data_IF_737507888441
#
_entry.id   IF_737507888441
#
_cell.length_a   1.000
_cell.length_b   1.000
_cell.length_c   1.000
_cell.angle_alpha   90.00
_cell.angle_beta   90.00
_cell.angle_gamma   90.00
#
_symmetry.space_group_name_H-M   'P 1'
#
loop_
_entity.id
_entity.type
_entity.pdbx_description
1 polymer ?
#
# COMPACT_ATOMS: atom_id res chain seq x y z
N UNK A 1 -0.94 2.36 -7.49
CA UNK A 1 -0.84 3.09 -8.22
C UNK A 1 -0.86 2.41 -9.76
N UNK A 2 -1.62 3.05 -10.95
CA UNK A 2 -1.73 2.39 -12.03
C UNK A 2 -1.28 3.11 -13.25
N UNK A 3 -0.20 2.89 -14.26
CA UNK A 3 0.24 3.53 -15.38
C UNK A 3 -0.04 3.38 -16.62
N UNK A 4 -1.19 3.55 -17.44
CA UNK A 4 -1.10 2.56 -18.58
C UNK A 4 -1.19 1.14 -18.86
N UNK A 5 -0.42 0.50 -19.16
CA UNK A 5 -0.63 -1.05 -19.12
C UNK A 5 -0.06 -1.79 -18.03
N UNK A 6 0.43 -0.84 -16.75
CA UNK A 6 0.91 -1.59 -15.51
C UNK A 6 0.29 -1.04 -14.63
N UNK A 7 0.58 -2.06 -13.79
CA UNK A 7 -0.15 -1.35 -12.16
C UNK A 7 1.13 -1.91 -11.27
N UNK A 8 1.14 -1.33 -10.36
CA UNK A 8 2.13 -1.04 -9.09
C UNK A 8 1.19 -0.97 -7.81
N UNK A 9 1.80 -2.13 -6.96
CA UNK A 9 1.14 -1.99 -5.66
C UNK A 9 1.82 -2.55 -4.27
N UNK A 10 1.47 -1.93 -3.01
CA UNK A 10 2.43 -2.90 -1.99
C UNK A 10 1.65 -3.64 -1.02
N UNK A 11 1.88 -4.87 -1.31
CA UNK A 11 1.49 -5.58 -0.17
C UNK A 11 2.00 -5.48 0.94
N UNK A 12 1.85 -5.64 2.57
CA UNK A 12 1.64 -4.94 3.31
C UNK A 12 1.16 -6.32 4.55
N UNK A 13 1.98 -7.22 5.15
CA UNK A 13 1.24 -8.36 5.85
C UNK A 13 2.72 -8.07 7.92
N UNK A 14 1.51 -8.43 9.06
CA UNK A 14 1.84 -8.33 9.61
C UNK A 14 2.72 -6.83 10.52
N UNK A 15 1.58 -5.48 9.90
CA UNK A 15 1.97 -4.51 10.41
C UNK A 15 2.91 -3.68 9.70
N UNK A 16 4.47 -4.65 9.28
CA UNK A 16 5.51 -3.93 8.92
C UNK A 16 6.17 -4.37 7.48
N UNK A 17 6.02 -5.49 7.29
CA UNK A 17 6.58 -6.07 5.86
C UNK A 17 5.87 -5.95 4.57
N UNK A 18 6.79 -5.50 3.76
CA UNK A 18 6.34 -4.90 2.56
C UNK A 18 6.85 -5.18 1.21
N UNK A 19 6.31 -5.40 0.41
CA UNK A 19 6.55 -5.97 -0.99
C UNK A 19 6.04 -5.29 -2.25
N UNK A 20 6.52 -5.05 -2.75
CA UNK A 20 6.26 -4.54 -4.32
C UNK A 20 5.52 -5.89 -4.92
N UNK A 21 4.49 -5.63 -5.50
CA UNK A 21 3.58 -6.24 -6.66
C UNK A 21 3.49 -5.60 -7.80
N UNK A 22 3.67 -6.12 -9.05
CA UNK A 22 3.45 -5.54 -10.11
C UNK A 22 2.54 -6.23 -11.20
N UNK A 23 1.88 -5.89 -12.27
CA UNK A 23 1.13 -6.36 -13.36
C UNK A 23 1.10 -5.50 -14.44
N UNK A 24 1.53 -5.97 -15.45
CA UNK A 24 2.04 -5.77 -17.03
C UNK A 24 1.04 -6.43 -17.34
N UNK A 25 0.38 -5.48 -18.77
CA UNK A 25 -0.68 -6.33 -19.84
C UNK A 25 -0.04 -7.22 -20.32
N UNK A 26 -1.16 -8.26 -20.93
CA UNK A 26 -0.51 -9.24 -21.83
C UNK A 26 -1.06 -9.20 -23.15
N UNK A 27 -0.42 -9.26 -23.68
CA UNK A 27 -0.64 -9.19 -25.08
C UNK A 27 -1.27 -10.55 -25.88
N UNK A 28 -0.69 -11.39 -25.31
CA UNK A 28 -1.50 -12.66 -25.77
C UNK A 28 -3.36 -13.11 -25.35
N UNK A 29 -3.47 -12.30 -24.37
CA UNK A 29 -4.64 -12.35 -23.52
C UNK A 29 -5.30 -11.12 -23.17
N UNK A 30 -5.52 -10.30 -23.95
CA UNK A 30 -5.94 -8.71 -24.26
C UNK A 30 -7.23 -8.02 -23.45
N UNK A 31 -7.92 -8.71 -23.69
CA UNK A 31 -9.12 -8.61 -22.82
C UNK A 31 -9.12 -8.65 -21.70
N UNK A 32 -8.98 -9.93 -20.70
CA UNK A 32 -8.86 -10.44 -19.46
C UNK A 32 -7.83 -9.50 -18.95
N UNK A 33 -6.32 -9.52 -19.72
CA UNK A 33 -5.11 -8.78 -19.14
C UNK A 33 -5.66 -6.97 -18.39
N UNK A 34 -6.87 -6.33 -19.37
CA UNK A 34 -7.22 -5.38 -19.51
C UNK A 34 -8.57 -5.22 -18.31
N UNK A 35 -9.00 -5.96 -18.27
CA UNK A 35 -9.74 -6.36 -17.18
C UNK A 35 -9.26 -6.28 -15.77
N UNK A 36 -7.83 -7.28 -15.69
CA UNK A 36 -7.46 -7.56 -14.65
C UNK A 36 -6.69 -5.97 -14.21
N UNK A 37 -6.15 -5.02 -15.18
CA UNK A 37 -5.33 -4.00 -14.96
C UNK A 37 -6.20 -2.86 -14.62
N UNK A 38 -7.82 -2.80 -14.86
CA UNK A 38 -9.10 -1.91 -14.33
C UNK A 38 -9.59 -2.51 -12.82
N UNK A 39 -9.67 -3.42 -12.38
CA UNK A 39 -9.91 -4.62 -11.42
C UNK A 39 -8.49 -3.99 -10.11
N UNK A 40 -7.16 -4.05 -10.66
CA UNK A 40 -6.19 -3.75 -9.80
C UNK A 40 -6.09 -2.84 -9.37
N UNK A 41 -6.22 -1.64 -10.30
CA UNK A 41 -6.38 0.08 -10.39
C UNK A 41 -7.39 0.54 -9.48
N UNK A 42 -8.92 -0.09 -9.34
CA UNK A 42 -9.92 0.12 -8.82
C UNK A 42 -9.95 -0.32 -7.39
N UNK A 43 -9.01 -1.33 -6.95
CA UNK A 43 -8.48 -1.33 -5.60
C UNK A 43 -8.18 -0.50 -4.43
N UNK A 44 -9.15 -0.56 -3.30
CA UNK A 44 -9.15 0.33 -2.35
C UNK A 44 -7.81 0.13 -1.29
N UNK A 45 -6.88 1.33 -0.81
CA UNK A 45 -6.25 1.14 0.19
C UNK A 45 -6.80 0.32 1.22
N UNK A 46 -5.84 -0.22 1.83
CA UNK A 46 -6.11 -1.15 3.22
C UNK A 46 -7.43 -2.30 2.68
N UNK A 47 -7.46 -2.49 1.60
CA UNK A 47 -8.12 -3.81 1.17
C UNK A 47 -6.87 -5.24 1.36
N UNK A 48 -8.21 -6.18 2.05
CA UNK A 48 -7.23 -7.51 2.32
C UNK A 48 -7.69 -8.40 0.88
N UNK A 49 -5.79 -8.41 -0.03
CA UNK A 49 -6.19 -9.83 -1.19
C UNK A 49 -5.56 -10.89 -0.82
N UNK A 50 -5.75 -12.01 -1.71
CA UNK A 50 -5.31 -12.97 -2.15
C UNK A 50 -4.33 -12.87 -3.53
N UNK A 51 -2.88 -13.01 -3.05
CA UNK A 51 -1.98 -12.82 -4.42
C UNK A 51 -1.61 -14.14 -4.94
N UNK A 52 -1.73 -14.37 -6.10
CA UNK A 52 -0.68 -15.63 -6.66
C UNK A 52 0.28 -14.95 -7.61
N UNK A 53 1.60 -15.59 -7.58
CA UNK A 53 2.54 -14.20 -8.18
C UNK A 53 3.78 -15.35 -8.28
N UNK A 54 4.60 -14.77 -9.41
CA UNK A 54 5.98 -14.96 -9.22
C UNK A 54 6.94 -13.96 -8.95
N UNK A 55 7.59 -14.59 -7.76
CA UNK A 55 9.07 -13.92 -7.33
C UNK A 55 9.75 -13.44 -8.47
N UNK A 56 10.51 -12.38 -9.07
CA UNK A 56 11.32 -11.65 -9.49
C UNK A 56 12.57 -10.65 -8.75
N UNK A 57 13.92 -10.64 -9.07
CA UNK A 57 14.58 -9.93 -8.54
C UNK A 57 14.18 -8.66 -9.03
N UNK A 58 14.51 -7.08 -8.34
CA UNK A 58 14.45 -6.16 -8.52
C UNK A 58 14.81 -5.30 -6.94
N UNK A 59 14.86 -4.13 -7.57
CA UNK A 59 15.41 -3.33 -6.56
C UNK A 59 14.67 -2.46 -5.88
N UNK A 60 13.74 -2.73 -4.89
CA UNK A 60 12.85 -1.52 -4.54
C UNK A 60 12.74 -1.11 -2.94
N UNK A 61 13.73 0.09 -3.03
CA UNK A 61 14.06 0.47 -1.77
C UNK A 61 12.95 1.64 -0.64
N UNK A 62 11.84 1.27 -1.12
CA UNK A 62 10.32 1.84 -0.39
C UNK A 62 9.54 0.54 0.32
N UNK A 63 10.19 -1.25 -0.35
CA UNK A 63 9.74 -1.75 0.67
C UNK A 63 10.55 -2.67 1.80
N UNK A 64 10.13 -3.38 2.54
CA UNK A 64 11.14 -4.12 3.35
C UNK A 64 11.75 -5.25 2.76
N UNK A 65 11.20 -5.57 1.64
CA UNK A 65 11.91 -6.67 0.49
C UNK A 65 12.66 -5.87 0.05
N UNK A 66 13.56 -5.40 -0.17
CA UNK A 66 14.00 -4.13 -1.24
C UNK A 66 14.66 -4.85 -2.33
N UNK A 67 14.98 -6.41 -2.39
CA UNK A 67 15.54 -6.99 -3.42
C UNK A 67 14.78 -8.18 -4.24
N UNK A 68 13.45 -7.98 -4.24
CA UNK A 68 12.46 -8.70 -4.95
C UNK A 68 11.18 -7.70 -5.31
N UNK A 69 10.49 -8.10 -6.18
CA UNK A 69 8.80 -8.16 -6.45
C UNK A 69 8.48 -9.48 -6.74
N UNK A 70 6.87 -9.36 -7.10
CA UNK A 70 6.02 -10.52 -6.89
C UNK A 70 5.18 -9.95 -7.55
N UNK A 71 5.59 -10.57 -9.71
CA UNK A 71 5.18 -10.31 -10.79
C UNK A 71 3.30 -11.38 -10.76
N UNK A 72 2.66 -10.97 -10.49
CA UNK A 72 0.71 -11.22 -10.13
C UNK A 72 0.73 -11.77 -11.46
N UNK A 73 -0.11 -13.20 -10.91
CA UNK A 73 -0.60 -13.76 -11.96
C UNK A 73 -2.09 -13.92 -11.63
N UNK A 74 -2.56 -13.57 -10.80
CA UNK A 74 -4.25 -13.50 -10.25
C UNK A 74 -4.04 -12.48 -8.91
N UNK A 75 -5.42 -12.08 -8.72
CA UNK A 75 -5.43 -11.30 -7.25
C UNK A 75 -7.00 -11.59 -6.97
N UNK A 76 -7.25 -12.16 -5.79
CA UNK A 76 -8.83 -11.97 -5.33
C UNK A 76 -9.05 -10.89 -4.16
N UNK A 77 -9.94 -10.43 -4.49
CA UNK A 77 -10.25 -9.31 -3.36
C UNK A 77 -11.24 -10.07 -2.13
N UNK A 78 -10.27 -10.00 -1.05
CA UNK A 78 -10.79 -11.06 -0.15
C UNK A 78 -12.03 -10.05 1.21
N UNK A 79 -11.77 -8.94 1.47
CA UNK A 79 -12.16 -7.63 1.87
C UNK A 79 -11.65 -6.49 1.17
N UNK A 80 -13.10 -5.79 0.89
CA UNK A 80 -12.86 -4.19 0.41
C UNK A 80 -12.82 -3.25 1.83
N UNK A 81 -11.76 -2.62 0.98
CA UNK A 81 -11.56 -2.08 2.70
C UNK A 81 -12.45 -0.28 1.87
N UNK A 82 -12.87 0.68 2.92
CA UNK A 82 -13.71 1.59 2.50
C UNK A 82 -13.03 2.69 1.42
N UNK A 83 -13.19 3.10 0.51
CA UNK A 83 -12.31 4.15 -0.43
C UNK A 83 -11.94 5.44 0.43
N UNK A 84 -12.15 6.11 1.44
CA UNK A 84 -11.75 6.99 2.04
C UNK A 84 -11.52 6.48 3.58
N UNK A 85 -10.24 6.46 3.98
CA UNK A 85 -9.90 6.20 5.10
C UNK A 85 -10.11 7.39 6.09
N UNK A 86 -9.98 7.46 7.47
CA UNK A 86 -10.08 8.66 8.16
C UNK A 86 -8.87 9.57 8.18
N UNK A 87 -7.50 8.58 7.90
CA UNK A 87 -6.15 8.83 7.89
C UNK A 87 -5.53 7.99 7.21
N UNK A 88 -4.61 8.61 6.35
CA UNK A 88 -3.65 7.55 5.60
C UNK A 88 -2.40 6.95 6.79
N UNK A 89 -2.41 4.98 6.18
CA UNK A 89 -1.39 4.91 7.42
C UNK A 89 0.11 5.70 7.45
N UNK A 90 0.15 5.91 5.86
CA UNK A 90 1.54 6.37 5.59
C UNK A 90 1.38 7.79 6.21
N UNK A 91 0.91 8.71 6.34
CA UNK A 91 0.31 9.91 6.73
C UNK A 91 1.00 9.75 8.37
N UNK A 92 0.64 9.04 8.93
CA UNK A 92 -0.19 8.69 10.62
C UNK A 92 1.79 8.09 10.90
N UNK A 93 2.03 7.77 9.85
CA UNK A 93 3.66 6.86 10.25
C UNK A 93 4.54 8.27 9.89
N UNK A 94 4.55 9.30 9.34
CA UNK A 94 5.65 9.76 9.32
C UNK A 94 6.05 10.79 10.58
N UNK A 95 6.90 10.96 11.10
CA UNK A 95 8.13 11.34 12.15
C UNK A 95 7.41 12.96 12.31
N UNK A 96 7.50 13.51 13.58
CA UNK A 96 7.70 14.77 13.69
C UNK A 96 8.45 15.56 12.83
N UNK A 97 9.51 15.38 12.72
CA UNK A 97 11.09 15.58 11.89
C UNK A 97 10.68 15.99 10.83
N UNK A 98 9.51 14.88 9.64
CA UNK A 98 9.42 15.11 8.33
C UNK A 98 8.15 15.70 8.17
N UNK A 99 7.50 15.99 8.99
CA UNK A 99 6.46 16.88 9.04
C UNK A 99 6.77 18.36 8.77
N UNK A 100 7.62 18.52 9.82
CA UNK A 100 8.60 20.35 10.40
C UNK A 100 9.06 20.47 8.83
N UNK A 101 9.48 19.78 8.78
CA UNK A 101 10.50 19.60 7.01
C UNK A 101 9.41 20.02 5.83
N UNK A 102 8.11 19.34 6.11
CA UNK A 102 7.72 19.32 4.93
C UNK A 102 6.26 20.70 4.54
N UNK A 103 6.68 21.76 5.93
CA UNK A 103 6.02 22.91 6.28
C UNK A 103 6.27 23.92 5.42
N UNK A 104 7.55 23.57 4.62
CA UNK A 104 8.15 24.78 3.90
C UNK A 104 7.78 24.38 2.20
N UNK A 105 6.87 23.04 2.06
CA UNK A 105 6.76 22.66 0.75
C UNK A 105 5.57 23.29 0.28
N UNK A 106 5.53 22.92 -1.41
CA UNK A 106 4.10 23.23 -2.02
C UNK A 106 3.08 22.68 -1.10
N UNK A 107 3.27 21.17 -0.89
CA UNK A 107 2.17 19.96 -0.18
C UNK A 107 2.90 19.95 1.18
N UNK A 108 2.44 20.01 2.01
CA UNK A 108 3.15 19.71 3.62
C UNK A 108 2.25 18.80 3.90
N UNK A 109 2.56 17.84 4.65
CA UNK A 109 2.36 16.50 5.38
C UNK A 109 1.72 16.81 6.27
N UNK A 110 0.25 16.69 6.74
CA UNK A 110 -0.45 16.93 7.31
C UNK A 110 -0.11 15.49 8.50
N UNK A 111 -0.27 16.85 9.63
CA UNK A 111 0.05 16.03 11.17
C UNK A 111 -1.83 15.50 11.62
N UNK A 112 -1.82 13.91 12.04
CA UNK A 112 -2.54 13.56 12.31
C UNK A 112 -2.91 13.96 14.16
N UNK A 113 -3.57 14.26 14.47
CA UNK A 113 -4.26 14.18 15.86
C UNK A 113 -4.40 13.48 16.76
N UNK A 114 -4.16 13.19 17.93
CA UNK A 114 -4.20 11.81 18.92
C UNK A 114 -5.76 11.57 18.65
N UNK A 115 -6.96 12.58 18.98
CA UNK A 115 -8.03 12.18 18.77
C UNK A 115 -8.59 11.14 17.89
N UNK A 116 -8.11 12.06 16.81
CA UNK A 116 -8.80 11.36 15.47
C UNK A 116 -7.95 9.65 15.73
N UNK A 117 -6.45 9.49 16.00
CA UNK A 117 -5.73 8.23 15.79
C UNK A 117 -6.48 7.71 16.85
N UNK A 118 -7.05 8.09 18.59
CA UNK A 118 -7.70 6.94 19.05
C UNK A 118 -9.62 6.58 18.72
N UNK A 119 -10.47 7.58 18.53
CA UNK A 119 -11.15 6.95 17.73
C UNK A 119 -11.43 6.52 16.68
N UNK A 120 -10.39 6.04 15.81
CA UNK A 120 -10.14 5.18 14.89
C UNK A 120 -9.25 4.21 15.01
N UNK A 121 -8.36 4.03 15.98
CA UNK A 121 -7.45 2.82 16.79
C UNK A 121 -7.22 1.64 15.54
N UNK A 122 -8.07 1.45 14.93
CA UNK A 122 -8.30 0.34 14.32
C UNK A 122 -7.62 0.26 13.16
N UNK A 123 -7.60 1.83 12.58
CA UNK A 123 -6.03 1.88 11.49
C UNK A 123 -5.15 2.08 11.98
N UNK A 124 -4.84 3.15 13.03
CA UNK A 124 -3.69 3.79 14.09
C UNK A 124 -3.18 2.37 14.24
N UNK A 125 -3.30 0.99 14.67
CA UNK A 125 -2.73 0.30 15.44
C UNK A 125 -2.21 -0.70 14.14
N UNK A 126 -2.68 -0.27 12.67
CA UNK A 126 -1.59 -0.88 11.05
C UNK A 126 -0.51 -0.16 11.52
N UNK A 127 -0.32 1.35 11.43
CA UNK A 127 1.27 1.84 11.63
C UNK A 127 2.16 1.28 12.20
N UNK A 128 3.29 0.91 11.39
CA UNK A 128 3.95 -0.25 11.64
C UNK A 128 4.86 0.15 13.03
N UNK A 129 4.89 1.54 13.05
CA UNK A 129 5.43 2.15 14.89
C UNK A 129 4.83 1.24 16.07
N UNK A 130 3.29 1.87 15.78
CA UNK A 130 2.24 1.53 16.40
C UNK A 130 2.18 0.18 16.90
N UNK A 131 1.80 -0.60 15.86
CA UNK A 131 1.88 -2.23 15.67
C UNK A 131 2.88 -3.18 16.24
N UNK A 132 4.34 -2.19 16.27
CA UNK A 132 5.73 -2.71 16.84
C UNK A 132 5.52 -2.60 18.18
N UNK A 133 4.91 -1.55 18.86
CA UNK A 133 4.36 -1.25 20.29
C UNK A 133 3.64 -2.66 21.04
N UNK A 134 2.75 -2.55 20.20
CA UNK A 134 1.88 -3.19 20.97
C UNK A 134 2.57 -4.92 21.06
N UNK A 135 3.51 -5.53 20.63
CA UNK A 135 3.92 -6.69 19.81
C UNK A 135 5.00 -6.61 20.84
N UNK A 136 5.53 -5.52 21.74
CA UNK A 136 6.54 -6.09 23.00
C UNK A 136 5.99 -6.14 24.62
#
# INVERSE_FOLDING_TARGET
RGKGNTCFFVLREQGRFTVQACFFNDKNVPTQSKAMLTFLQGLTEESIVDVRAVLAAAEVKSCSQATVELKVIETHLISASLPNLPFEIDDAGRSDTDIEASESTERPFPRIGQELRLDNRWVDLRVPAQHAVMRV
#
